data_IF_387897859959
#
_entry.id   IF_387897859959
#
_cell.length_a   1.000
_cell.length_b   1.000
_cell.length_c   1.000
_cell.angle_alpha   90.00
_cell.angle_beta   90.00
_cell.angle_gamma   90.00
#
_symmetry.space_group_name_H-M   'P 1'
#
loop_
_entity.id
_entity.type
_entity.pdbx_description
1 polymer ?
#
# COMPACT_ATOMS: atom_id res chain seq x y z
N UNK A 1 -6.49 17.10 21.16
CA UNK A 1 -4.75 17.97 21.11
C UNK A 1 -4.57 18.35 19.94
N UNK A 2 -4.35 16.70 19.17
CA UNK A 2 -3.56 16.34 17.59
C UNK A 2 -4.24 17.34 16.75
N UNK A 3 -5.52 17.26 16.46
CA UNK A 3 -5.91 17.86 15.43
C UNK A 3 -6.35 19.75 15.75
N UNK A 4 -6.36 19.95 16.94
CA UNK A 4 -6.19 21.33 17.02
C UNK A 4 -4.94 22.08 16.72
N UNK A 5 -3.98 21.19 16.97
CA UNK A 5 -2.70 21.55 16.42
C UNK A 5 -2.22 21.69 15.04
N UNK A 6 -2.79 20.63 14.09
CA UNK A 6 -3.02 20.60 13.00
C UNK A 6 -3.45 22.06 12.59
N UNK A 7 -4.53 21.81 13.06
CA UNK A 7 -5.72 23.09 12.66
C UNK A 7 -4.91 24.46 12.55
N UNK A 8 -4.18 24.18 14.06
CA UNK A 8 -3.38 25.86 14.42
C UNK A 8 -2.61 26.05 13.22
N UNK A 9 -1.18 24.77 12.67
CA UNK A 9 -0.35 25.28 12.00
C UNK A 9 -0.78 25.51 10.56
N UNK A 10 -2.24 25.15 10.05
CA UNK A 10 -2.78 25.62 8.81
C UNK A 10 -3.38 26.73 8.52
N UNK A 11 -3.82 27.18 9.94
CA UNK A 11 -4.00 28.75 10.09
C UNK A 11 -2.72 29.89 10.10
N UNK A 12 -1.71 29.21 10.57
CA UNK A 12 -0.66 30.28 11.16
C UNK A 12 -0.11 30.51 9.39
N UNK A 13 -0.34 29.53 8.47
CA UNK A 13 0.47 29.36 6.96
C UNK A 13 -0.44 30.00 6.56
N UNK A 14 -1.70 30.43 6.70
CA UNK A 14 -2.55 31.09 5.87
C UNK A 14 -3.47 30.47 4.91
N UNK A 15 -3.38 28.74 5.22
CA UNK A 15 -4.21 27.94 4.08
C UNK A 15 -5.68 28.05 3.68
N UNK A 16 -6.33 28.46 4.70
CA UNK A 16 -8.09 29.22 4.92
C UNK A 16 -8.24 29.98 4.48
N UNK A 17 -6.87 31.14 4.09
CA UNK A 17 -7.51 32.84 3.61
C UNK A 17 -7.30 32.33 1.93
N UNK A 18 -6.91 34.00 1.44
CA UNK A 18 -7.32 34.19 -0.01
C UNK A 18 -6.11 34.23 -0.90
N UNK A 19 -4.94 34.22 0.52
CA UNK A 19 -3.57 34.89 0.66
C UNK A 19 -2.71 33.69 -0.35
N UNK A 20 -0.99 34.06 -0.07
CA UNK A 20 -0.20 33.28 -0.59
C UNK A 20 0.13 32.24 -0.19
N UNK A 21 -0.22 31.72 0.81
CA UNK A 21 -0.20 30.60 1.77
C UNK A 21 -1.66 29.52 1.56
N UNK A 22 -3.00 30.08 0.63
CA UNK A 22 -4.20 29.16 0.39
C UNK A 22 -4.30 28.00 -0.51
N UNK A 23 -4.35 27.14 0.67
CA UNK A 23 -4.45 25.75 -0.25
C UNK A 23 -3.12 25.16 -0.23
N UNK A 24 -2.26 26.07 0.14
CA UNK A 24 -0.89 25.22 0.31
C UNK A 24 -0.58 24.27 1.43
N UNK A 25 -0.38 23.05 0.97
CA UNK A 25 -0.06 22.36 1.83
C UNK A 25 1.70 22.03 2.50
N UNK A 26 1.50 22.23 3.91
CA UNK A 26 3.01 22.29 4.57
C UNK A 26 3.50 21.00 3.97
N UNK A 27 3.01 19.99 4.28
CA UNK A 27 3.46 18.42 4.03
C UNK A 27 3.56 17.97 2.97
N UNK A 28 3.48 19.00 1.87
CA UNK A 28 3.42 18.36 0.51
C UNK A 28 4.83 17.72 0.06
N UNK A 29 5.87 18.29 0.21
CA UNK A 29 7.07 18.08 0.38
C UNK A 29 7.58 16.25 0.94
N UNK A 30 7.13 16.61 1.95
CA UNK A 30 7.62 15.07 2.48
C UNK A 30 6.24 13.73 1.88
N UNK A 31 5.49 13.83 1.29
CA UNK A 31 4.04 13.48 0.92
C UNK A 31 5.12 12.85 -0.74
N UNK A 32 5.35 13.88 -1.36
CA UNK A 32 5.72 13.50 -2.55
C UNK A 32 7.17 12.54 -2.58
N UNK A 33 8.25 13.09 -1.31
CA UNK A 33 9.35 12.10 -1.24
C UNK A 33 8.75 10.94 -0.95
N UNK A 34 7.86 10.60 0.31
CA UNK A 34 7.45 9.40 0.40
C UNK A 34 6.92 8.64 -0.46
N UNK A 35 6.27 9.08 -1.76
CA UNK A 35 5.61 8.59 -2.86
C UNK A 35 6.57 8.32 -3.90
N UNK A 36 8.04 9.31 -4.18
CA UNK A 36 8.76 8.58 -4.94
C UNK A 36 9.78 7.76 -4.31
N UNK A 37 10.04 7.43 -3.23
CA UNK A 37 10.66 6.58 -2.60
C UNK A 37 10.03 5.19 -3.22
N UNK A 38 8.94 4.94 -2.32
CA UNK A 38 7.69 3.51 -3.23
C UNK A 38 7.78 3.07 -4.62
N UNK A 39 8.40 3.96 -5.55
CA UNK A 39 8.39 3.42 -6.94
C UNK A 39 8.59 2.06 -7.12
N UNK A 40 10.16 1.57 -6.29
CA UNK A 40 10.70 -0.24 -6.53
C UNK A 40 9.27 -1.22 -6.03
N UNK A 41 8.97 -0.87 -4.73
CA UNK A 41 7.75 -1.65 -3.95
C UNK A 41 6.90 -2.07 -4.94
N UNK A 42 6.17 -0.67 -5.56
CA UNK A 42 4.94 -1.09 -6.67
C UNK A 42 4.81 -1.79 -7.73
N UNK A 43 6.88 -1.59 -8.22
CA UNK A 43 6.61 -1.81 -9.41
C UNK A 43 6.82 -3.81 -8.78
N UNK A 44 6.78 -3.93 -7.28
CA UNK A 44 6.84 -5.68 -7.48
C UNK A 44 5.41 -5.99 -6.99
N UNK A 45 4.70 -4.98 -6.61
CA UNK A 45 2.97 -5.77 -5.89
C UNK A 45 2.69 -5.55 -7.37
N UNK A 46 2.26 -5.04 -8.46
CA UNK A 46 2.31 -4.57 -9.75
C UNK A 46 1.94 -6.52 -10.36
N UNK A 47 2.73 -6.68 -10.39
CA UNK A 47 2.35 -8.32 -10.97
C UNK A 47 1.58 -8.89 -10.29
N UNK A 48 1.66 -9.37 -8.57
CA UNK A 48 0.74 -9.83 -8.06
C UNK A 48 -0.57 -9.61 -8.53
N UNK A 49 -0.97 -8.06 -8.48
CA UNK A 49 -2.04 -7.54 -8.70
C UNK A 49 -3.18 -7.89 -10.04
N UNK A 50 -1.75 -7.94 -10.72
CA UNK A 50 -1.82 -8.43 -12.35
C UNK A 50 -2.70 -9.71 -12.94
N UNK A 51 -1.88 -10.37 -11.99
CA UNK A 51 -2.11 -11.94 -11.81
C UNK A 51 -3.83 -12.17 -10.86
N UNK A 52 -4.18 -11.48 -9.80
CA UNK A 52 -5.34 -11.62 -9.37
C UNK A 52 -6.26 -10.62 -10.22
N UNK A 53 -6.31 -9.70 -11.43
CA UNK A 53 -6.65 -9.37 -12.55
C UNK A 53 -6.95 -10.14 -13.56
N UNK A 54 -5.95 -11.77 -13.45
CA UNK A 54 -6.07 -12.07 -15.06
C UNK A 54 -6.44 -13.55 -14.71
N UNK A 55 -7.57 -13.39 -14.16
CA UNK A 55 -8.20 -14.92 -13.97
C UNK A 55 -7.07 -15.80 -13.72
N UNK A 56 -5.63 -15.74 -13.68
CA UNK A 56 -4.82 -16.60 -13.29
C UNK A 56 -4.79 -17.52 -12.25
N UNK A 57 -4.76 -18.72 -12.79
CA UNK A 57 -4.83 -19.97 -12.12
C UNK A 57 -5.74 -20.49 -10.82
N UNK A 58 -6.79 -20.89 -11.06
CA UNK A 58 -7.75 -21.22 -10.31
C UNK A 58 -7.89 -21.12 -8.94
N UNK A 59 -7.05 -20.29 -8.22
CA UNK A 59 -6.68 -19.89 -6.80
C UNK A 59 -7.45 -19.24 -6.13
N UNK A 60 -6.92 -19.33 -4.63
CA UNK A 60 -7.94 -19.06 -3.90
C UNK A 60 -8.64 -17.51 -3.93
N UNK A 61 -9.25 -16.85 -4.41
CA UNK A 61 -9.50 -15.86 -4.47
C UNK A 61 -9.90 -15.15 -3.29
N UNK A 62 -10.44 -15.76 -1.94
CA UNK A 62 -10.48 -14.68 -0.63
C UNK A 62 -8.74 -14.71 -0.31
N UNK A 63 -8.21 -15.86 -0.39
CA UNK A 63 -6.63 -15.31 -0.13
C UNK A 63 -5.72 -14.59 -0.94
N UNK A 64 -6.39 -14.19 -1.80
CA UNK A 64 -5.77 -13.23 -2.83
C UNK A 64 -5.81 -11.63 -2.67
N UNK A 65 -7.02 -11.69 -2.06
CA UNK A 65 -7.91 -10.23 -1.17
C UNK A 65 -7.13 -10.00 -0.08
N UNK A 66 -7.09 -11.22 0.66
CA UNK A 66 -6.33 -11.43 1.60
C UNK A 66 -5.29 -10.69 2.13
N UNK A 67 -4.29 -10.83 1.18
CA UNK A 67 -3.03 -10.37 0.72
C UNK A 67 -2.93 -9.02 0.84
N UNK A 68 -3.95 -8.41 -0.01
CA UNK A 68 -4.06 -6.61 -0.13
C UNK A 68 -4.70 -6.12 0.88
N UNK A 69 -4.98 -7.06 1.73
CA UNK A 69 -5.95 -6.50 2.80
C UNK A 69 -4.82 -6.39 4.18
N UNK A 70 -4.04 -6.99 4.12
CA UNK A 70 -2.28 -7.10 4.94
C UNK A 70 -1.35 -6.31 4.52
N UNK A 71 -1.68 -5.83 3.10
CA UNK A 71 -0.40 -4.97 2.40
C UNK A 71 -1.11 -3.16 3.10
N UNK A 72 -2.61 -3.08 2.84
CA UNK A 72 -3.13 -1.70 3.16
C UNK A 72 -3.02 -1.41 4.72
N UNK A 73 -2.67 -2.78 5.47
CA UNK A 73 -2.74 -2.58 7.26
C UNK A 73 -0.78 -2.19 7.51
N UNK A 74 -0.08 -2.45 6.60
CA UNK A 74 1.26 -2.92 6.63
C UNK A 74 1.91 -1.94 5.95
N UNK A 75 1.53 -0.69 5.34
CA UNK A 75 1.89 -0.26 3.98
C UNK A 75 2.66 1.37 5.12
N UNK A 76 2.39 1.51 6.23
CA UNK A 76 2.52 2.54 6.75
C UNK A 76 3.73 1.95 7.77
N UNK A 77 4.41 0.68 7.38
CA UNK A 77 5.60 0.28 8.72
C UNK A 77 6.13 -0.71 7.42
N UNK A 78 6.03 -0.38 6.62
CA UNK A 78 7.10 -1.15 5.04
C UNK A 78 7.99 -0.27 5.35
N UNK A 79 9.60 -0.36 5.58
CA UNK A 79 10.71 0.76 5.78
C UNK A 79 10.67 -0.06 4.71
N UNK A 80 10.64 0.84 3.34
CA UNK A 80 10.95 1.10 2.12
C UNK A 80 12.48 0.34 1.73
N UNK A 81 13.30 0.44 3.11
CA UNK A 81 14.68 -0.07 3.00
C UNK A 81 15.03 -1.35 3.18
N UNK A 82 13.90 -2.35 3.74
CA UNK A 82 13.69 -3.81 3.73
C UNK A 82 13.39 -4.55 2.27
N UNK A 83 12.85 -3.50 1.54
CA UNK A 83 12.23 -3.59 0.21
C UNK A 83 13.42 -2.92 -0.83
N UNK A 84 14.34 -4.16 -1.81
CA UNK A 84 15.66 -4.00 -2.24
C UNK A 84 15.20 -3.05 -3.17
N UNK A 85 15.05 -1.85 -3.35
CA UNK A 85 14.86 -0.68 -4.01
C UNK A 85 16.26 -0.39 -5.09
N UNK A 86 16.81 -1.57 -6.17
CA UNK A 86 17.88 -1.65 -6.48
C UNK A 86 19.08 -1.68 -5.72
N UNK A 87 19.76 -2.68 -6.04
CA UNK A 87 21.12 -3.54 -5.44
C UNK A 87 22.39 -1.95 -5.07
N UNK A 88 22.30 -1.57 -3.76
CA UNK A 88 23.46 -0.87 -3.14
C UNK A 88 24.13 -1.76 -2.72
N UNK A 89 25.17 -1.73 -3.84
CA UNK A 89 26.99 -3.45 -3.49
C UNK A 89 27.21 -3.57 -4.48
N UNK A 90 27.99 -3.47 -5.67
CA UNK A 90 29.47 -3.56 -6.16
C UNK A 90 29.30 -5.30 -6.96
N UNK A 91 29.31 -4.91 -8.16
CA UNK A 91 29.91 -6.25 -9.29
C UNK A 91 29.30 -7.09 -9.78
N UNK A 92 28.51 -6.90 -10.98
CA UNK A 92 28.24 -7.95 -11.94
C UNK A 92 26.95 -7.89 -12.40
N UNK A 93 26.80 -7.62 -13.75
CA UNK A 93 25.25 -8.09 -14.52
C UNK A 93 24.87 -9.83 -14.16
N UNK A 94 23.69 -9.41 -13.34
CA UNK A 94 23.17 -10.57 -13.06
C UNK A 94 21.46 -10.00 -12.81
N UNK A 95 20.52 -9.88 -14.43
CA UNK A 95 19.47 -10.16 -14.67
C UNK A 95 18.49 -9.73 -13.10
N UNK A 96 17.12 -8.40 -14.03
CA UNK A 96 16.25 -8.13 -13.44
C UNK A 96 15.04 -9.41 -12.48
N UNK A 97 15.42 -10.44 -13.26
CA UNK A 97 14.97 -11.83 -12.70
C UNK A 97 15.54 -12.34 -11.43
N UNK A 98 17.07 -12.19 -11.32
CA UNK A 98 17.41 -12.33 -9.78
C UNK A 98 17.05 -10.92 -9.06
N UNK A 99 16.83 -10.36 -9.44
CA UNK A 99 16.34 -8.69 -8.45
C UNK A 99 14.93 -9.27 -7.93
N UNK A 100 14.25 -9.42 -8.94
CA UNK A 100 12.43 -9.74 -8.50
C UNK A 100 12.51 -10.82 -7.76
N UNK A 101 12.84 -12.15 -7.54
CA UNK A 101 13.38 -13.48 -6.50
C UNK A 101 13.82 -12.75 -5.27
N UNK A 102 14.79 -11.47 -5.21
CA UNK A 102 14.69 -11.22 -3.96
C UNK A 102 14.08 -10.36 -3.39
N UNK A 103 12.98 -9.52 -4.40
CA UNK A 103 11.91 -8.49 -3.76
C UNK A 103 10.69 -9.60 -3.58
N UNK A 104 10.36 -10.84 -3.25
CA UNK A 104 9.64 -11.17 -3.62
C UNK A 104 9.81 -12.00 -2.34
N UNK A 105 11.45 -12.53 -2.14
CA UNK A 105 11.50 -13.62 -0.86
C UNK A 105 11.51 -12.30 0.41
N UNK A 106 12.00 -11.45 0.21
CA UNK A 106 11.88 -9.84 0.94
C UNK A 106 10.32 -9.41 1.60
N UNK A 107 9.36 -9.94 0.19
CA UNK A 107 8.01 -9.62 0.74
C UNK A 107 7.57 -10.43 1.51
N UNK A 108 7.84 -11.86 1.07
CA UNK A 108 7.32 -13.01 1.70
C UNK A 108 7.67 -13.34 3.45
N UNK A 109 8.63 -12.70 3.59
CA UNK A 109 9.58 -12.42 5.14
C UNK A 109 8.56 -11.22 5.68
N UNK A 110 8.80 -10.11 5.01
CA UNK A 110 8.35 -8.82 5.64
C UNK A 110 6.44 -8.93 6.29
N UNK A 111 6.14 -10.00 5.54
CA UNK A 111 4.78 -10.07 5.57
C UNK A 111 4.38 -11.26 6.40
N UNK A 112 4.75 -12.13 6.50
CA UNK A 112 5.52 -13.10 7.59
C UNK A 112 5.58 -13.01 9.14
N UNK A 113 6.55 -11.24 8.93
CA UNK A 113 6.99 -11.16 10.19
C UNK A 113 5.37 -10.39 10.41
N UNK A 114 4.90 -9.47 9.76
CA UNK A 114 3.68 -8.45 9.97
C UNK A 114 3.04 -9.52 10.83
N UNK A 115 2.48 -10.86 10.13
CA UNK A 115 1.50 -11.45 10.42
C UNK A 115 2.09 -11.48 12.03
N UNK A 116 3.18 -12.01 12.62
CA UNK A 116 3.09 -12.25 13.99
C UNK A 116 3.14 -10.98 14.63
N UNK A 117 2.99 -10.11 14.06
CA UNK A 117 2.74 -9.03 15.08
C UNK A 117 0.81 -8.58 15.16
N UNK A 118 0.30 -9.11 14.36
CA UNK A 118 -1.15 -9.17 14.72
C UNK A 118 -1.01 -9.60 15.96
N UNK A 119 -2.05 -8.35 16.32
CA UNK A 119 -2.61 -8.80 18.18
C UNK A 119 -4.03 -9.50 17.84
N UNK A 120 -4.63 -9.05 16.92
CA UNK A 120 -6.05 -9.31 16.09
C UNK A 120 -5.90 -9.84 14.78
N UNK A 121 -6.21 -11.00 14.35
CA UNK A 121 -6.39 -11.25 13.01
C UNK A 121 -8.31 -11.98 12.23
N UNK A 122 -8.85 -10.49 11.56
CA UNK A 122 -9.90 -11.09 11.37
C UNK A 122 -9.64 -10.58 9.47
N UNK A 123 -8.35 -10.78 9.34
CA UNK A 123 -8.21 -10.43 7.53
C UNK A 123 -8.94 -11.43 6.67
N UNK A 124 -8.81 -12.83 6.93
CA UNK A 124 -9.96 -13.92 6.05
C UNK A 124 -11.46 -13.48 6.34
N UNK A 125 -11.67 -13.24 7.49
CA UNK A 125 -13.24 -12.52 7.75
C UNK A 125 -13.51 -11.59 6.73
N UNK A 126 -12.72 -10.21 7.01
CA UNK A 126 -12.71 -9.19 6.15
C UNK A 126 -12.54 -9.36 4.62
N UNK A 127 -12.32 -10.26 3.97
CA UNK A 127 -11.63 -10.79 2.72
C UNK A 127 -12.88 -11.33 2.18
N UNK A 128 -13.47 -12.23 2.75
CA UNK A 128 -14.19 -12.53 2.57
C UNK A 128 -15.82 -12.42 2.49
N UNK A 129 -15.91 -11.01 3.43
CA UNK A 129 -17.01 -9.80 3.56
C UNK A 129 -16.47 -9.24 1.58
N UNK A 130 -15.89 -8.76 1.82
CA UNK A 130 -15.38 -7.68 0.91
C UNK A 130 -15.97 -8.67 -0.58
N UNK A 131 -15.72 -10.15 -0.60
CA UNK A 131 -16.14 -11.03 -1.66
C UNK A 131 -18.08 -11.30 -1.75
N UNK A 132 -18.01 -11.44 -0.72
CA UNK A 132 -19.82 -11.17 -0.22
C UNK A 132 -20.49 -10.77 -1.32
N UNK A 133 -21.60 -11.17 -1.49
CA UNK A 133 -22.42 -10.85 -2.72
C UNK A 133 -23.26 -10.11 -1.36
N UNK A 134 -23.84 -8.97 -2.12
CA UNK A 134 -24.52 -7.70 -1.34
C UNK A 134 -23.53 -6.47 -0.76
N UNK A 135 -22.89 -6.95 -0.90
CA UNK A 135 -21.80 -5.55 -0.75
C UNK A 135 -21.67 -4.52 -1.93
N UNK A 136 -22.76 -3.94 -2.03
CA UNK A 136 -22.40 -3.28 -3.07
C UNK A 136 -21.30 -2.03 -3.90
N UNK A 137 -21.02 -1.29 -2.35
CA UNK A 137 -20.39 -0.74 -2.31
C UNK A 137 -19.22 -0.71 -0.88
N UNK A 138 -17.62 -0.67 -1.29
CA UNK A 138 -17.06 -0.33 -0.46
C UNK A 138 -16.38 0.90 0.01
N UNK A 139 -16.11 1.72 1.43
CA UNK A 139 -15.54 2.78 1.48
C UNK A 139 -13.92 2.25 2.12
N UNK A 140 -13.22 2.95 1.26
CA UNK A 140 -11.81 3.16 2.39
C UNK A 140 -11.50 4.41 3.10
N UNK A 141 -11.36 4.06 4.16
CA UNK A 141 -11.08 5.71 4.93
C UNK A 141 -9.50 5.62 4.90
N UNK A 142 -8.81 6.82 4.05
CA UNK A 142 -7.29 6.34 3.89
C UNK A 142 -6.24 7.29 5.05
N UNK A 143 -5.66 7.02 5.64
CA UNK A 143 -4.59 7.38 6.36
C UNK A 143 -3.36 8.04 6.06
N UNK A 144 -2.25 7.74 6.06
CA UNK A 144 -1.30 8.43 5.14
C UNK A 144 -1.11 8.96 3.67
N UNK A 145 -0.63 9.34 2.91
CA UNK A 145 -0.07 9.44 1.69
C UNK A 145 1.10 8.55 1.64
N UNK A 146 1.70 8.51 -0.16
CA UNK A 146 2.81 7.68 -0.31
C UNK A 146 2.80 6.25 -0.42
N UNK A 147 3.48 5.18 0.16
CA UNK A 147 2.80 3.77 -0.08
C UNK A 147 1.90 3.20 0.82
N UNK A 148 1.42 3.74 1.54
CA UNK A 148 0.04 3.58 2.37
C UNK A 148 -0.87 3.71 1.39
N UNK A 149 -0.81 4.66 0.93
CA UNK A 149 -2.19 5.38 0.09
C UNK A 149 -2.01 4.22 -1.59
N UNK A 150 -1.18 4.22 -1.60
CA UNK A 150 -0.59 2.77 -2.97
C UNK A 150 -1.35 1.55 -2.70
N UNK A 151 -0.90 0.96 -1.28
CA UNK A 151 -1.33 -0.51 -0.74
C UNK A 151 -2.98 -0.30 -0.45
N UNK A 152 -3.67 0.68 -0.18
CA UNK A 152 -4.66 1.12 -0.03
C UNK A 152 -5.61 0.97 -1.20
N UNK A 153 -5.32 1.97 -2.59
CA UNK A 153 -5.45 1.70 -4.02
C UNK A 153 -5.45 -0.24 -4.68
N UNK A 154 -4.54 -0.39 -4.34
CA UNK A 154 -4.05 -1.97 -4.43
C UNK A 154 -5.09 -2.49 -3.99
N UNK A 155 -5.56 -2.95 -2.64
CA UNK A 155 -6.95 -2.75 -2.01
C UNK A 155 -8.07 -2.86 -3.12
N UNK A 156 -8.43 -1.59 -3.05
CA UNK A 156 -9.54 -1.17 -3.69
C UNK A 156 -9.58 -2.03 -5.35
N UNK A 157 -8.46 -1.94 -5.96
CA UNK A 157 -8.27 -2.82 -7.40
C UNK A 157 -8.62 -4.15 -7.40
N UNK A 158 -7.60 -4.99 -5.88
CA UNK A 158 -8.26 -6.03 -5.90
C UNK A 158 -9.61 -6.33 -5.38
N UNK A 159 -10.37 -5.90 -5.28
CA UNK A 159 -11.21 -5.77 -4.49
C UNK A 159 -12.52 -5.50 -5.78
N UNK A 160 -12.66 -4.95 -6.74
CA UNK A 160 -13.07 -4.50 -8.05
C UNK A 160 -12.65 -5.96 -8.68
N UNK A 161 -11.74 -6.28 -9.28
CA UNK A 161 -10.72 -7.20 -10.03
C UNK A 161 -11.44 -8.63 -9.26
N UNK A 162 -11.45 -8.89 -8.18
CA UNK A 162 -12.08 -10.05 -7.56
C UNK A 162 -13.95 -9.84 -7.77
N UNK A 163 -14.43 -9.33 -7.37
CA UNK A 163 -15.51 -9.06 -7.61
C UNK A 163 -16.58 -9.17 -9.56
N UNK A 164 -15.77 -9.36 -10.34
CA UNK A 164 -15.90 -8.93 -11.75
C UNK A 164 -16.17 -10.26 -12.31
N UNK A 165 -15.62 -11.14 -11.64
CA UNK A 165 -15.47 -12.65 -12.00
C UNK A 165 -16.69 -13.33 -11.43
#
# INVERSE_FOLDING_TARGET
AEFYFYRRILEALGYFDDGPGALIDPFQGDKDAGLAACAGAVGALAPRLNDLAAGGGGGDLVAGVRLFVLLSLWGNRMDLSIWPAGGAGACGGAGEEASAIRAHAAFAEAMSAGERCLLHDDSAAAANALLAHGCERVGIVVDNAGFELVCDLALADAIVCARRR
#
